data_IF_179587490721
#
_entry.id   IF_179587490721
#
_cell.length_a   1.000
_cell.length_b   1.000
_cell.length_c   1.000
_cell.angle_alpha   90.00
_cell.angle_beta   90.00
_cell.angle_gamma   90.00
#
_symmetry.space_group_name_H-M   'P 1'
#
loop_
_entity.id
_entity.type
_entity.pdbx_description
1 polymer ?
#
# COMPACT_ATOMS: atom_id res chain seq x y z
N UNK A 1 28.49 -3.09 -15.13
CA UNK A 1 27.54 -2.34 -13.85
C UNK A 1 26.97 -3.28 -12.87
N UNK A 2 27.17 -3.07 -11.70
CA UNK A 2 26.73 -4.05 -10.52
C UNK A 2 25.43 -4.15 -10.94
N UNK A 3 24.92 -5.29 -10.97
CA UNK A 3 23.28 -5.46 -10.95
C UNK A 3 22.58 -5.01 -9.75
N UNK A 4 21.96 -4.04 -9.95
CA UNK A 4 21.25 -3.41 -8.76
C UNK A 4 19.84 -3.96 -8.49
N UNK A 5 20.21 -4.82 -7.31
CA UNK A 5 18.72 -5.18 -6.54
C UNK A 5 18.21 -4.40 -5.41
N UNK A 6 16.92 -4.44 -5.48
CA UNK A 6 15.94 -3.56 -4.94
C UNK A 6 15.19 -4.33 -3.97
N UNK A 7 15.34 -4.46 -2.68
CA UNK A 7 14.74 -5.14 -1.29
C UNK A 7 13.14 -4.47 -1.02
N UNK A 8 11.93 -5.34 -1.46
CA UNK A 8 11.00 -4.79 -0.84
C UNK A 8 9.97 -5.61 0.09
N UNK A 9 9.42 -5.59 1.44
CA UNK A 9 8.85 -5.93 2.14
C UNK A 9 7.73 -5.91 2.34
N UNK A 10 6.82 -6.71 1.90
CA UNK A 10 5.13 -6.23 2.27
C UNK A 10 4.60 -6.93 3.55
N UNK A 11 3.95 -5.31 4.32
CA UNK A 11 3.46 -6.10 5.57
C UNK A 11 2.16 -5.48 6.03
N UNK A 12 1.46 -5.79 5.17
CA UNK A 12 0.29 -6.29 5.52
C UNK A 12 -0.29 -6.42 4.25
N UNK A 13 -1.58 -7.79 4.75
CA UNK A 13 -2.50 -7.79 3.54
C UNK A 13 -3.76 -7.08 3.47
N UNK A 14 -4.57 -6.96 4.47
CA UNK A 14 -5.72 -6.29 4.67
C UNK A 14 -5.57 -5.40 5.84
N UNK A 15 -6.96 -4.26 6.18
CA UNK A 15 -7.11 -3.60 7.22
C UNK A 15 -7.23 -4.52 8.45
N UNK A 16 -6.28 -4.51 9.44
CA UNK A 16 -6.04 -5.43 10.59
C UNK A 16 -5.66 -6.36 10.84
N UNK A 17 -4.32 -6.35 10.01
CA UNK A 17 -3.45 -7.52 9.80
C UNK A 17 -2.47 -7.25 11.11
N UNK A 18 -1.21 -8.05 11.83
CA UNK A 18 -0.85 -8.36 12.74
C UNK A 18 0.32 -6.79 12.35
N UNK A 19 0.30 -6.24 13.67
CA UNK A 19 1.36 -5.08 13.66
C UNK A 19 2.90 -5.40 13.74
N UNK A 20 3.09 -6.43 14.11
CA UNK A 20 4.44 -7.00 13.98
C UNK A 20 5.42 -7.23 12.99
N UNK A 21 4.18 -7.37 12.02
CA UNK A 21 4.91 -7.11 10.24
C UNK A 21 6.50 -6.50 10.37
N UNK A 22 5.96 -4.89 10.46
CA UNK A 22 6.92 -3.93 10.69
C UNK A 22 8.28 -3.99 11.26
N UNK A 23 8.28 -4.47 12.72
CA UNK A 23 9.65 -4.64 13.07
C UNK A 23 9.83 -5.57 12.57
N UNK A 24 9.27 -7.07 12.22
CA UNK A 24 10.26 -8.15 11.71
C UNK A 24 10.62 -8.15 10.48
N UNK A 25 10.23 -6.77 9.52
CA UNK A 25 10.97 -6.67 8.42
C UNK A 25 11.96 -5.31 8.72
N UNK A 26 11.87 -4.85 9.61
CA UNK A 26 13.08 -3.58 9.87
C UNK A 26 14.12 -4.20 10.74
N UNK A 27 14.04 -5.69 10.98
CA UNK A 27 15.07 -6.46 11.50
C UNK A 27 16.05 -7.30 10.31
N UNK A 28 15.00 -7.27 9.19
CA UNK A 28 15.98 -7.89 7.70
C UNK A 28 17.03 -6.39 7.39
N UNK A 29 18.28 -7.28 7.15
CA UNK A 29 19.20 -5.98 6.30
C UNK A 29 19.34 -5.90 4.90
N UNK A 30 19.31 -4.98 4.63
CA UNK A 30 19.44 -4.34 3.03
C UNK A 30 18.13 -4.29 2.55
N UNK A 31 16.84 -3.88 3.48
CA UNK A 31 15.64 -3.63 3.01
C UNK A 31 15.80 -1.96 2.45
N UNK A 32 15.10 -1.63 1.49
CA UNK A 32 15.32 -0.20 0.41
C UNK A 32 13.39 0.01 0.88
N UNK A 33 12.63 -0.90 0.80
CA UNK A 33 10.77 -0.28 1.02
C UNK A 33 10.39 -1.31 1.85
N UNK A 34 9.65 -0.61 2.42
CA UNK A 34 8.49 -1.50 2.86
C UNK A 34 6.62 -0.82 2.55
N UNK A 35 6.09 -1.73 1.74
CA UNK A 35 4.76 -1.38 1.48
C UNK A 35 3.68 -2.34 2.12
N UNK A 36 2.85 -1.18 2.01
CA UNK A 36 1.56 -1.91 2.76
C UNK A 36 0.11 -2.03 1.40
N UNK A 37 -0.23 -2.89 1.85
CA UNK A 37 -1.55 -3.03 1.09
C UNK A 37 -2.91 -2.98 2.27
N UNK A 38 -3.92 -2.22 2.12
CA UNK A 38 -4.53 -2.11 3.36
C UNK A 38 -6.33 -2.50 2.99
N UNK A 39 -6.76 -2.01 1.33
CA UNK A 39 -7.70 -1.80 0.89
C UNK A 39 -8.14 -3.07 -0.03
N UNK A 40 -9.76 -3.34 0.87
CA UNK A 40 -10.42 -4.32 0.26
C UNK A 40 -11.78 -3.35 -0.44
N UNK A 41 -12.67 -3.95 -0.87
CA UNK A 41 -13.72 -3.28 -1.12
C UNK A 41 -14.87 -2.71 -0.33
N UNK A 42 -14.87 -3.86 0.94
CA UNK A 42 -16.21 -3.82 2.20
C UNK A 42 -14.97 -2.68 2.59
N UNK A 43 -13.99 -2.78 2.75
CA UNK A 43 -13.32 -1.71 3.69
C UNK A 43 -13.06 -0.10 3.49
N UNK A 44 -13.01 0.31 1.86
CA UNK A 44 -13.72 1.41 1.65
C UNK A 44 -14.79 1.56 2.01
N UNK A 45 -16.11 0.84 1.84
CA UNK A 45 -17.14 1.38 2.24
C UNK A 45 -17.56 1.96 3.81
N UNK A 46 -16.60 0.59 4.97
CA UNK A 46 -16.30 1.26 6.45
C UNK A 46 -15.86 2.65 6.72
N UNK A 47 -14.90 2.68 5.49
CA UNK A 47 -14.18 4.01 5.78
C UNK A 47 -14.90 4.96 5.37
N UNK A 48 -15.69 4.49 4.02
CA UNK A 48 -16.48 5.85 3.53
C UNK A 48 -17.78 6.72 4.91
N UNK A 49 -18.32 5.09 5.23
CA UNK A 49 -19.21 5.37 6.86
C UNK A 49 -18.26 6.15 7.86
N UNK A 50 -17.09 5.85 7.98
CA UNK A 50 -16.59 6.72 9.33
C UNK A 50 -16.50 7.93 8.45
N UNK A 51 -15.87 8.77 7.79
CA UNK A 51 -15.99 9.58 7.39
C UNK A 51 -17.24 10.34 6.94
N UNK A 52 -18.10 9.94 6.27
CA UNK A 52 -19.58 10.62 7.02
C UNK A 52 -19.68 10.79 7.91
N UNK A 53 -19.11 10.69 9.03
CA UNK A 53 -19.60 10.61 10.69
C UNK A 53 -18.64 11.97 11.05
N UNK A 54 -17.28 11.61 10.61
CA UNK A 54 -16.15 12.66 11.06
C UNK A 54 -15.41 12.66 9.67
N UNK A 55 -15.28 14.08 9.36
CA UNK A 55 -14.55 14.20 7.76
C UNK A 55 -12.61 14.07 8.22
N UNK A 56 -12.50 13.90 9.93
CA UNK A 56 -11.24 13.63 9.73
C UNK A 56 -10.54 11.83 10.06
N UNK A 57 -11.97 10.89 9.49
CA UNK A 57 -12.13 10.16 9.39
C UNK A 57 -11.60 9.27 8.00
N UNK A 58 -11.82 7.88 7.65
CA UNK A 58 -12.09 7.75 6.45
C UNK A 58 -10.56 7.03 5.68
N UNK A 59 -9.62 6.49 6.81
CA UNK A 59 -8.00 6.11 6.64
C UNK A 59 -7.70 5.08 7.37
N UNK A 60 -6.65 4.01 7.25
CA UNK A 60 -6.45 2.98 8.57
C UNK A 60 -5.78 3.70 9.69
N UNK A 61 -6.46 4.11 10.32
CA UNK A 61 -6.15 4.30 11.93
C UNK A 61 -4.69 4.07 12.53
N UNK A 62 -4.62 2.82 12.20
CA UNK A 62 -3.69 1.24 12.95
C UNK A 62 -2.59 1.58 12.08
N UNK A 63 -2.22 1.83 10.99
CA UNK A 63 -1.24 2.80 9.93
C UNK A 63 -0.50 2.96 10.97
N UNK A 64 -0.83 4.44 11.32
CA UNK A 64 -0.27 5.44 12.13
C UNK A 64 -0.12 4.99 13.37
N UNK A 65 -1.04 4.56 13.95
CA UNK A 65 -0.95 4.48 15.86
C UNK A 65 0.22 3.43 15.74
N UNK A 66 0.11 2.21 15.08
CA UNK A 66 0.48 0.81 15.41
C UNK A 66 1.55 0.56 14.30
N UNK A 67 1.79 0.66 13.38
CA UNK A 67 2.63 0.58 12.53
C UNK A 67 3.56 1.71 12.41
N UNK A 68 3.03 2.64 12.09
CA UNK A 68 4.28 3.96 12.13
C UNK A 68 4.80 4.38 13.52
N UNK A 69 3.92 5.25 14.02
CA UNK A 69 4.53 5.43 15.49
C UNK A 69 5.79 4.83 16.09
N UNK A 70 5.45 3.32 16.11
CA UNK A 70 6.44 2.67 17.07
C UNK A 70 7.85 2.58 16.04
N UNK A 71 8.03 2.74 14.96
CA UNK A 71 9.10 2.36 13.97
C UNK A 71 9.46 3.07 13.43
N UNK A 72 8.66 4.68 13.05
CA UNK A 72 9.52 5.53 12.65
C UNK A 72 10.43 5.94 12.58
N UNK A 73 11.55 6.07 14.07
CA UNK A 73 12.52 6.21 14.39
C UNK A 73 13.46 5.31 13.90
N UNK A 74 13.02 4.12 13.45
CA UNK A 74 13.98 3.03 13.25
C UNK A 74 13.51 2.84 11.71
N UNK A 75 12.76 3.57 10.63
CA UNK A 75 12.48 3.64 9.50
C UNK A 75 13.21 5.01 9.22
N UNK A 76 13.64 5.91 9.61
CA UNK A 76 14.49 6.72 9.12
C UNK A 76 15.80 6.65 9.67
N UNK A 77 16.47 6.21 10.72
CA UNK A 77 17.52 5.48 10.83
C UNK A 77 18.49 5.10 9.48
N UNK A 78 17.27 3.95 9.24
CA UNK A 78 17.76 2.87 7.79
C UNK A 78 17.87 3.52 6.76
N UNK A 79 16.88 5.20 6.38
CA UNK A 79 16.51 5.66 5.21
C UNK A 79 15.73 4.40 4.45
N UNK A 80 15.00 4.03 4.74
CA UNK A 80 13.63 2.88 4.62
C UNK A 80 12.45 3.88 4.05
N UNK A 81 12.35 3.65 2.57
CA UNK A 81 10.75 3.96 2.31
C UNK A 81 9.59 3.25 2.36
N UNK A 82 9.00 3.86 2.74
CA UNK A 82 7.40 3.27 3.28
C UNK A 82 6.39 3.67 1.81
N UNK A 83 5.38 2.88 1.61
CA UNK A 83 4.53 3.22 0.34
C UNK A 83 3.00 2.52 0.89
N UNK A 84 2.36 3.28 1.14
CA UNK A 84 1.09 2.43 1.39
C UNK A 84 -0.23 3.02 0.95
N UNK A 85 -1.04 2.20 0.93
CA UNK A 85 -2.79 2.79 0.46
C UNK A 85 -3.79 2.46 1.44
N UNK A 86 -2.92 3.00 2.69
CA UNK A 86 -3.95 3.13 4.14
C UNK A 86 -5.00 4.20 4.07
N UNK A 87 -4.45 5.28 3.39
CA UNK A 87 -5.18 6.31 3.16
C UNK A 87 -6.65 6.48 3.27
N UNK A 88 -7.27 5.33 2.07
CA UNK A 88 -8.27 4.55 1.82
C UNK A 88 -8.88 6.02 1.18
N UNK A 89 -10.53 6.28 1.73
CA UNK A 89 -11.16 7.38 1.37
C UNK A 89 -10.76 9.08 1.55
N UNK A 90 -9.80 8.86 2.86
CA UNK A 90 -9.15 10.17 3.10
C UNK A 90 -7.77 10.23 2.78
N UNK A 91 -7.25 9.62 2.36
CA UNK A 91 -5.43 9.91 2.10
C UNK A 91 -4.76 11.37 2.53
N UNK A 92 -5.32 12.52 2.52
CA UNK A 92 -5.15 13.58 2.81
C UNK A 92 -4.72 13.88 4.39
N UNK A 93 -6.05 13.46 5.24
CA UNK A 93 -6.21 12.95 7.09
C UNK A 93 -4.98 12.31 7.10
N UNK A 94 -5.02 10.83 6.63
CA UNK A 94 -4.08 10.23 6.81
C UNK A 94 -2.39 10.64 6.48
N UNK A 95 -1.95 11.41 5.57
CA UNK A 95 -0.48 12.02 5.44
C UNK A 95 -0.69 13.19 6.48
N UNK A 96 -1.62 13.75 6.98
CA UNK A 96 -1.40 14.89 8.03
C UNK A 96 -1.39 13.76 9.58
N UNK A 97 -1.71 13.24 9.41
CA UNK A 97 -1.68 12.55 11.08
C UNK A 97 -0.47 11.99 11.49
N UNK A 98 0.14 11.27 9.91
CA UNK A 98 1.61 10.97 9.57
C UNK A 98 3.04 11.90 10.11
N UNK A 99 2.63 13.73 9.27
CA UNK A 99 3.22 14.81 9.67
C UNK A 99 3.24 15.19 11.05
N UNK A 100 1.83 14.99 11.52
CA UNK A 100 1.70 15.29 12.98
C UNK A 100 3.06 14.41 13.47
N UNK A 101 2.47 12.89 13.63
CA UNK A 101 3.32 12.49 14.11
C UNK A 101 4.98 12.19 14.05
N UNK A 102 5.42 12.47 13.19
CA UNK A 102 6.60 12.88 12.51
C UNK A 102 6.86 14.12 13.69
N UNK A 103 6.23 15.27 13.40
CA UNK A 103 6.90 15.82 14.75
C UNK A 103 6.87 15.89 15.54
N UNK A 104 6.15 15.16 16.25
CA UNK A 104 5.89 14.84 17.56
C UNK A 104 7.15 13.87 18.47
N UNK A 105 7.77 13.16 17.03
CA UNK A 105 9.14 12.32 17.30
C UNK A 105 10.34 13.18 16.84
N UNK A 106 10.07 14.49 16.52
CA UNK A 106 11.32 15.29 16.31
C UNK A 106 11.82 14.46 15.06
N UNK A 107 11.12 13.47 14.37
CA UNK A 107 11.95 13.42 12.76
C UNK A 107 11.89 14.26 11.58
N UNK A 108 13.14 14.49 10.83
CA UNK A 108 12.77 14.97 9.51
C UNK A 108 12.27 14.07 8.19
N UNK A 109 11.32 13.37 8.45
CA UNK A 109 10.98 12.71 7.22
C UNK A 109 9.72 13.52 6.24
N UNK A 110 9.79 13.24 5.24
CA UNK A 110 8.91 13.77 4.20
C UNK A 110 7.75 12.49 4.17
N UNK A 111 6.49 13.53 3.99
CA UNK A 111 5.17 12.68 3.51
C UNK A 111 4.72 13.16 2.26
N UNK A 112 4.55 11.94 1.15
CA UNK A 112 3.54 12.52 0.27
C UNK A 112 2.34 12.15 0.30
N UNK A 113 1.45 12.16 -0.35
CA UNK A 113 -0.35 12.15 -1.10
C UNK A 113 -0.62 12.07 -1.94
N UNK A 114 -0.79 10.78 -2.30
CA UNK A 114 -1.13 10.35 -4.11
C UNK A 114 -2.72 10.63 -4.43
N UNK A 115 -3.22 11.67 -4.68
CA UNK A 115 -4.63 12.16 -4.81
C UNK A 115 -5.40 11.45 -6.18
N UNK A 116 -6.54 11.15 -6.39
CA UNK A 116 -7.30 11.55 -7.68
C UNK A 116 -8.21 10.42 -7.77
N UNK A 117 -8.09 9.37 -6.95
CA UNK A 117 -8.91 8.08 -6.80
C UNK A 117 -10.46 8.45 -6.69
N UNK A 118 -11.06 9.78 -5.98
CA UNK A 118 -11.86 10.19 -5.41
C UNK A 118 -13.00 10.34 -6.96
N UNK A 119 -13.72 10.20 -7.59
CA UNK A 119 -14.63 10.37 -8.23
C UNK A 119 -16.43 11.11 -7.79
N UNK A 120 -16.41 11.07 -6.66
CA UNK A 120 -17.70 11.90 -5.89
C UNK A 120 -17.76 12.87 -6.53
N UNK A 121 -16.73 14.06 -6.99
CA UNK A 121 -16.96 15.31 -7.51
C UNK A 121 -17.60 14.94 -8.84
N UNK A 122 -17.64 13.91 -9.30
CA UNK A 122 -17.84 13.44 -10.55
C UNK A 122 -19.21 12.89 -11.02
N UNK A 123 -19.54 12.18 -9.98
CA UNK A 123 -21.10 11.16 -9.59
C UNK A 123 -21.79 11.79 -10.62
N UNK A 124 -22.69 12.95 -10.67
CA UNK A 124 -23.45 13.61 -11.22
C UNK A 124 -23.33 13.17 -13.15
N UNK A 125 -22.03 13.35 -13.55
CA UNK A 125 -21.84 12.94 -14.54
C UNK A 125 -21.82 11.89 -15.11
N UNK A 126 -20.84 10.73 -14.40
CA UNK A 126 -21.52 9.40 -14.36
C UNK A 126 -22.64 9.04 -14.31
N UNK A 127 -23.54 9.54 -13.33
CA UNK A 127 -25.16 9.29 -13.91
C UNK A 127 -25.60 9.51 -14.83
N UNK A 128 -25.02 10.65 -15.53
CA UNK A 128 -25.56 11.01 -16.62
C UNK A 128 -25.22 10.31 -17.84
N UNK A 129 -24.35 9.39 -17.77
CA UNK A 129 -23.19 9.00 -18.86
C UNK A 129 -24.20 7.28 -19.47
N UNK A 130 -25.15 7.20 -18.44
CA UNK A 130 -25.72 5.77 -18.71
C UNK A 130 -25.02 4.73 -18.25
N UNK A 131 -24.38 4.73 -17.29
CA UNK A 131 -23.23 3.65 -16.93
C UNK A 131 -24.31 2.55 -16.35
N UNK A 132 -24.23 1.27 -16.52
CA UNK A 132 -24.66 0.64 -15.78
C UNK A 132 -23.93 -0.46 -15.18
N UNK A 133 -24.27 -1.13 -13.75
CA UNK A 133 -23.60 -2.38 -13.42
C UNK A 133 -22.90 -3.49 -14.15
N UNK A 134 -22.14 -3.65 -14.26
CA UNK A 134 -21.29 -4.72 -15.74
C UNK A 134 -22.01 -6.07 -15.63
N UNK A 135 -22.73 -6.71 -14.62
CA UNK A 135 -23.06 -7.96 -14.36
C UNK A 135 -24.69 -8.15 -14.43
N UNK A 136 -25.67 -7.12 -13.68
CA UNK A 136 -26.19 -7.30 -12.71
C UNK A 136 -27.62 -6.43 -13.84
N UNK A 137 -26.60 -5.35 -14.55
CA UNK A 137 -27.16 -4.53 -15.40
C UNK A 137 -28.09 -3.27 -14.72
N UNK A 138 -27.87 -3.19 -13.59
CA UNK A 138 -28.56 -2.23 -12.37
C UNK A 138 -28.40 -1.00 -12.86
N UNK A 139 -29.21 0.17 -13.20
CA UNK A 139 -28.97 1.21 -13.36
C UNK A 139 -28.03 1.70 -11.90
N UNK A 140 -27.08 2.86 -12.35
CA UNK A 140 -26.37 3.93 -11.61
C UNK A 140 -27.03 4.04 -10.21
N UNK A 141 -26.36 4.01 -8.85
CA UNK A 141 -27.12 3.91 -7.92
C UNK A 141 -27.77 5.94 -7.91
N UNK A 142 -29.19 6.10 -7.25
CA UNK A 142 -29.33 7.19 -6.62
C UNK A 142 -28.24 8.10 -6.07
N UNK A 143 -28.18 9.04 -6.21
CA UNK A 143 -27.19 10.13 -5.23
C UNK A 143 -27.28 10.21 -3.57
N UNK A 144 -28.42 9.89 -3.55
CA UNK A 144 -28.29 10.02 -2.04
C UNK A 144 -28.02 8.58 -1.41
N UNK A 145 -27.97 7.02 -1.85
CA UNK A 145 -27.62 6.08 -1.98
C UNK A 145 -25.69 6.18 -2.07
N UNK A 146 -25.03 7.39 -2.81
CA UNK A 146 -23.41 7.13 -3.41
C UNK A 146 -22.87 7.53 -1.87
N UNK A 147 -22.22 5.86 -1.34
CA UNK A 147 -21.13 6.56 -0.24
C UNK A 147 -19.88 7.15 -0.90
N UNK A 148 -19.59 6.46 -1.61
CA UNK A 148 -18.14 6.27 -2.63
C UNK A 148 -17.71 6.38 -3.65
N UNK A 149 -17.30 6.57 -4.58
CA UNK A 149 -16.73 6.22 -5.61
C UNK A 149 -15.26 6.54 -6.39
N UNK A 150 -14.53 5.02 -6.10
CA UNK A 150 -12.97 5.38 -6.41
C UNK A 150 -12.57 4.57 -7.84
N UNK A 151 -11.66 5.37 -7.84
CA UNK A 151 -11.16 4.62 -9.15
C UNK A 151 -9.35 3.83 -8.93
N UNK A 152 -8.93 3.10 -9.03
CA UNK A 152 -8.22 2.25 -8.84
C UNK A 152 -6.52 2.91 -9.52
N UNK A 153 -5.81 3.90 -8.73
CA UNK A 153 -4.54 4.30 -9.50
C UNK A 153 -3.70 3.73 -9.81
N UNK A 154 -2.67 3.51 -11.07
CA UNK A 154 -1.68 3.31 -10.70
C UNK A 154 -0.66 3.39 -10.16
N UNK A 155 1.00 2.80 -10.34
CA UNK A 155 2.10 2.97 -10.13
C UNK A 155 2.95 4.44 -10.64
N UNK A 156 2.70 4.67 -11.43
CA UNK A 156 3.40 5.97 -11.69
C UNK A 156 3.41 7.20 -10.74
N UNK A 157 1.97 7.61 -10.32
CA UNK A 157 2.30 8.90 -8.95
C UNK A 157 3.07 8.51 -8.18
N UNK A 158 3.09 6.88 -7.70
CA UNK A 158 3.59 6.82 -6.50
C UNK A 158 5.39 7.08 -6.77
N UNK A 159 5.57 6.18 -8.02
CA UNK A 159 7.02 6.49 -7.98
C UNK A 159 7.47 7.71 -8.25
N UNK A 160 6.58 8.60 -8.92
CA UNK A 160 6.85 10.66 -9.19
C UNK A 160 6.78 11.35 -7.66
N UNK A 161 6.16 10.39 -6.77
CA UNK A 161 6.35 10.69 -5.09
C UNK A 161 7.34 10.74 -4.66
N UNK A 162 7.92 9.63 -4.59
CA UNK A 162 9.33 9.15 -4.20
C UNK A 162 10.71 9.85 -5.00
N UNK A 163 9.81 9.59 -6.50
CA UNK A 163 11.45 10.55 -7.25
C UNK A 163 11.71 12.14 -6.69
N UNK A 164 10.06 13.03 -6.30
CA UNK A 164 9.99 13.99 -5.91
C UNK A 164 10.78 13.81 -4.33
N UNK A 165 11.21 12.88 -3.80
CA UNK A 165 12.23 13.17 -2.55
C UNK A 165 11.07 12.47 -1.26
N UNK A 166 10.38 11.82 -1.17
CA UNK A 166 9.20 11.19 0.17
C UNK A 166 9.83 10.36 0.74
N UNK A 167 9.81 10.21 2.19
CA UNK A 167 10.11 8.55 2.75
C UNK A 167 8.97 8.07 2.28
N UNK A 168 7.63 8.78 2.84
CA UNK A 168 6.87 8.17 2.95
C UNK A 168 5.82 8.34 1.60
N UNK A 169 5.15 7.41 0.78
CA UNK A 169 3.71 7.77 -0.09
C UNK A 169 2.75 7.22 0.86
N UNK A 170 1.78 7.79 0.82
CA UNK A 170 0.43 7.40 1.08
C UNK A 170 -0.87 7.95 -0.01
N UNK A 171 -1.27 6.50 -0.35
CA UNK A 171 -2.64 7.02 -1.41
C UNK A 171 -4.24 6.32 -0.84
N UNK A 172 -4.76 6.82 -1.67
CA UNK A 172 -6.26 6.34 -1.63
C UNK A 172 -6.49 4.83 -2.07
N UNK A 173 -7.68 4.82 -2.70
CA UNK A 173 -7.73 3.69 -3.61
C UNK A 173 -6.65 3.73 -4.88
N UNK A 174 -5.43 2.74 -4.60
CA UNK A 174 -4.38 2.11 -6.21
C UNK A 174 -5.10 0.38 -6.03
N UNK A 175 -4.46 -0.09 -7.24
CA UNK A 175 -3.98 -1.36 -7.64
C UNK A 175 -3.24 -1.75 -6.26
N UNK A 176 -3.57 -2.85 -6.13
CA UNK A 176 -2.57 -3.64 -4.91
C UNK A 176 -1.42 -3.95 -5.15
N UNK A 177 -0.99 -4.16 -5.97
CA UNK A 177 0.62 -4.21 -6.67
C UNK A 177 1.06 -3.12 -7.01
N UNK A 178 0.49 -2.14 -7.12
CA UNK A 178 1.11 -0.53 -7.19
C UNK A 178 1.67 0.21 -6.26
N UNK A 179 1.69 -0.10 -5.02
CA UNK A 179 2.38 -0.16 -3.81
C UNK A 179 4.10 -0.42 -3.74
N UNK A 180 4.27 -1.88 -4.65
CA UNK A 180 5.51 -2.51 -4.70
C UNK A 180 6.13 -1.93 -6.21
N UNK A 181 5.23 -1.99 -7.59
CA UNK A 181 5.28 -1.41 -8.66
C UNK A 181 5.89 0.10 -8.80
N UNK A 182 5.27 0.76 -7.89
CA UNK A 182 5.71 1.96 -7.93
C UNK A 182 7.07 2.08 -7.09
N UNK A 183 7.45 1.25 -6.07
CA UNK A 183 9.15 1.34 -5.82
C UNK A 183 9.97 0.65 -6.83
N UNK A 184 9.46 -0.30 -7.23
CA UNK A 184 10.35 -0.85 -8.87
C UNK A 184 10.50 0.74 -9.53
N UNK A 185 9.87 1.18 -10.40
CA UNK A 185 9.69 2.20 -11.39
C UNK A 185 10.45 3.31 -10.55
N UNK A 186 10.71 3.49 -9.59
CA UNK A 186 11.28 4.98 -8.70
C UNK A 186 12.52 4.13 -8.47
N UNK A 187 13.07 2.81 -8.35
CA UNK A 187 14.28 2.62 -8.21
C UNK A 187 15.34 2.06 -9.50
N UNK A 188 14.42 1.69 -10.71
CA UNK A 188 15.20 1.39 -11.81
C UNK A 188 14.52 2.46 -13.07
N UNK A 189 13.83 3.72 -12.85
CA UNK A 189 13.65 4.83 -13.49
C UNK A 189 12.67 4.13 -15.19
N UNK A 190 11.63 2.85 -14.77
CA UNK A 190 11.47 1.89 -15.84
C UNK A 190 9.99 2.90 -16.61
N UNK A 191 10.20 3.00 -17.87
CA UNK A 191 8.96 4.09 -18.62
C UNK A 191 7.85 3.19 -18.49
N UNK A 192 7.23 4.21 -19.21
CA UNK A 192 5.69 3.36 -19.39
C UNK A 192 5.56 2.25 -20.42
N UNK A 193 6.46 2.19 -21.27
CA UNK A 193 6.72 1.01 -22.45
C UNK A 193 7.43 0.05 -21.90
N UNK A 194 8.18 -0.19 -20.85
CA UNK A 194 8.98 -1.13 -19.99
C UNK A 194 7.81 -2.57 -19.59
N UNK A 195 6.90 -2.73 -20.84
CA UNK A 195 6.13 -3.31 -20.58
C UNK A 195 6.34 -4.83 -19.62
N UNK A 196 7.23 -5.82 -20.03
CA UNK A 196 8.09 -6.95 -19.69
C UNK A 196 7.87 -6.57 -17.86
N UNK A 197 9.10 -5.12 -17.56
CA UNK A 197 9.63 -4.77 -16.18
C UNK A 197 8.15 -4.77 -15.29
N UNK A 198 7.17 -3.76 -16.28
CA UNK A 198 6.02 -3.65 -15.64
C UNK A 198 5.22 -4.92 -15.15
N UNK A 199 5.50 -5.71 -15.94
CA UNK A 199 4.55 -6.89 -15.58
C UNK A 199 4.93 -7.73 -14.46
N UNK A 200 6.26 -7.78 -14.58
CA UNK A 200 7.18 -8.85 -13.48
C UNK A 200 6.91 -7.32 -12.33
N UNK A 201 7.28 -6.28 -12.04
CA UNK A 201 6.99 -5.58 -10.87
C UNK A 201 5.71 -6.26 -10.36
N UNK A 202 4.72 -5.67 -11.11
CA UNK A 202 3.29 -6.06 -10.73
C UNK A 202 3.25 -7.54 -10.07
N UNK A 203 4.01 -8.63 -10.98
CA UNK A 203 3.43 -10.03 -10.25
C UNK A 203 4.43 -9.95 -9.15
N UNK A 204 5.48 -9.26 -8.60
CA UNK A 204 6.13 -9.08 -7.44
C UNK A 204 5.18 -8.50 -6.69
N UNK A 205 4.74 -7.38 -6.78
CA UNK A 205 3.64 -7.12 -5.86
C UNK A 205 2.81 -7.68 -5.24
N UNK A 206 1.99 -8.18 -6.63
CA UNK A 206 0.91 -9.68 -6.06
C UNK A 206 1.54 -10.43 -5.55
N UNK A 207 2.78 -11.28 -4.89
CA UNK A 207 3.41 -11.80 -3.99
C UNK A 207 3.53 -11.43 -3.22
N UNK A 208 3.90 -10.04 -2.92
CA UNK A 208 4.31 -9.55 -1.75
C UNK A 208 2.66 -8.51 -1.06
N UNK A 209 1.66 -8.89 -1.27
CA UNK A 209 0.55 -8.78 -0.91
C UNK A 209 0.07 -9.67 -0.35
N UNK A 210 -1.21 -9.35 0.79
CA UNK A 210 -2.15 -10.46 1.27
C UNK A 210 -1.29 -10.74 2.57
N UNK A 211 -0.30 -10.73 3.02
CA UNK A 211 0.63 -10.28 4.33
C UNK A 211 1.44 -11.87 4.25
N UNK A 212 1.52 -13.05 4.99
CA UNK A 212 2.07 -14.18 4.76
C UNK A 212 1.75 -15.31 3.98
N UNK A 213 1.20 -15.06 2.70
CA UNK A 213 0.42 -16.11 2.46
C UNK A 213 1.67 -16.67 1.50
N UNK A 214 2.82 -15.94 0.61
CA UNK A 214 3.67 -16.58 -0.23
C UNK A 214 4.99 -17.32 0.62
N UNK A 215 4.47 -16.83 2.23
CA UNK A 215 5.66 -17.82 2.78
C UNK A 215 4.87 -18.33 3.98
N UNK A 216 4.48 -19.65 3.74
CA UNK A 216 3.65 -20.33 4.39
C UNK A 216 2.49 -20.19 5.27
N UNK A 217 1.88 -18.51 5.25
CA UNK A 217 0.34 -18.31 5.80
C UNK A 217 -0.50 -18.57 5.09
N UNK A 218 -0.85 -19.33 3.98
CA UNK A 218 -2.17 -19.87 3.69
C UNK A 218 -1.79 -21.70 3.39
N UNK A 219 -1.70 -22.12 4.91
CA UNK A 219 -2.45 -23.47 4.46
C UNK A 219 -2.92 -24.19 5.64
N UNK A 220 -3.89 -25.09 5.13
CA UNK A 220 -4.85 -25.49 5.53
C UNK A 220 -4.62 -26.31 6.96
N UNK A 221 -3.98 -26.92 7.17
CA UNK A 221 -3.53 -27.91 8.46
C UNK A 221 -2.87 -26.85 9.39
N UNK A 222 -2.60 -25.60 9.54
CA UNK A 222 -2.00 -24.69 10.56
C UNK A 222 -1.41 -25.31 11.34
N UNK A 223 -2.71 -25.96 12.34
CA UNK A 223 -2.14 -26.79 13.32
C UNK A 223 -1.00 -27.83 13.48
N UNK A 224 -0.94 -28.42 12.46
CA UNK A 224 1.02 -28.90 12.05
C UNK A 224 1.75 -27.97 11.76
N UNK A 225 1.39 -26.68 11.79
CA UNK A 225 2.91 -25.67 11.24
C UNK A 225 3.10 -25.36 13.09
N UNK A 226 4.48 -25.80 13.54
CA UNK A 226 5.08 -25.46 14.58
C UNK A 226 5.11 -23.82 14.56
N UNK A 227 5.14 -22.89 15.07
CA UNK A 227 5.13 -21.40 15.33
C UNK A 227 4.32 -20.64 14.19
N UNK A 228 3.40 -20.81 13.92
CA UNK A 228 2.68 -20.33 13.41
C UNK A 228 2.26 -18.59 13.06
N UNK A 229 2.35 -18.77 14.45
CA UNK A 229 1.69 -16.57 15.20
C UNK A 229 3.55 -16.24 14.86
N UNK A 230 4.79 -16.80 14.34
CA UNK A 230 5.49 -16.33 14.35
C UNK A 230 6.44 -16.43 12.85
N UNK A 231 5.01 -16.68 11.36
CA UNK A 231 5.36 -16.52 10.50
C UNK A 231 6.50 -15.39 9.75
N UNK A 232 6.79 -15.27 8.81
CA UNK A 232 7.55 -14.39 8.36
C UNK A 232 7.17 -13.36 7.22
N UNK A 233 6.90 -12.28 7.40
CA UNK A 233 6.56 -11.65 6.19
C UNK A 233 7.25 -11.85 4.65
N UNK A 234 6.75 -11.29 3.37
CA UNK A 234 7.21 -11.62 2.25
C UNK A 234 8.45 -10.44 1.91
N UNK A 235 9.71 -10.50 1.28
CA UNK A 235 10.37 -9.77 1.26
C UNK A 235 10.96 -10.42 -0.31
N UNK A 236 10.59 -9.42 -1.59
CA UNK A 236 11.55 -9.49 -2.72
C UNK A 236 12.59 -8.87 -3.40
N UNK A 237 13.67 -9.68 -3.51
CA UNK A 237 14.70 -8.97 -4.01
C UNK A 237 14.56 -9.30 -5.73
N UNK A 238 14.35 -7.43 -6.00
CA UNK A 238 13.84 -7.33 -7.33
C UNK A 238 15.43 -6.98 -8.18
N UNK A 239 15.52 -7.06 -9.36
CA UNK A 239 16.38 -6.99 -10.21
C UNK A 239 15.92 -5.67 -11.25
N UNK A 240 17.02 -5.31 -11.40
CA UNK A 240 16.59 -3.79 -12.64
C UNK A 240 15.98 -4.74 -13.98
N UNK A 241 15.77 -5.85 -14.80
CA UNK A 241 15.41 -6.62 -15.55
C UNK A 241 13.74 -7.18 -15.28
N UNK A 242 13.57 -6.74 -14.22
CA UNK A 242 12.27 -7.19 -13.37
C UNK A 242 12.22 -9.14 -12.91
N UNK A 243 13.22 -9.59 -12.89
CA UNK A 243 13.59 -10.88 -12.15
C UNK A 243 13.51 -10.94 -10.70
N UNK A 244 13.18 -11.66 -9.96
CA UNK A 244 12.58 -11.56 -8.44
C UNK A 244 12.85 -13.04 -8.17
N UNK A 245 13.54 -12.77 -6.68
CA UNK A 245 13.50 -14.05 -5.55
C UNK A 245 12.33 -13.96 -4.57
N UNK A 246 11.45 -14.54 -4.17
CA UNK A 246 10.57 -14.35 -2.79
C UNK A 246 11.29 -15.08 -1.48
N UNK A 247 11.56 -14.14 -0.59
CA UNK A 247 12.26 -14.58 0.76
C UNK A 247 11.45 -14.34 1.89
N UNK A 248 12.12 -14.42 2.85
CA UNK A 248 11.56 -14.12 4.43
C UNK A 248 12.55 -13.28 5.29
N UNK A 249 12.18 -12.44 6.64
CA UNK A 249 13.13 -12.64 7.63
C UNK A 249 13.39 -13.89 7.86
N UNK A 250 14.97 -13.96 8.34
CA UNK A 250 15.56 -15.34 8.75
C UNK A 250 14.47 -15.34 10.55
N UNK A 251 14.12 -16.56 10.59
CA UNK A 251 13.94 -17.27 11.56
C UNK A 251 14.33 -18.35 12.35
#
# INVERSE_FOLDING_TARGET
MTDRIVRIGGASGFWGDAARATPQLLDSPGLDYIVYDYLAEITMSIMARARAQDETRGYALDFVSAAMKPNLAKIAERGIRVISNAGGVNPQACAEALRQLIAEQGLELTVACVVGDDLMPTAAQLADAGITEMFSGESFPAADKLQSINAYLGAFPIARALEQGADIVVTGRCVDSAVTLGACIHAFGWSRDAWDQLAMGSLAGHILECGPQATGGNFTDWEQVSGMANMGYPIAEISADGSFICTKPEG
#
